data_IF_033524836987
#
_entry.id   IF_033524836987
#
_cell.length_a   1.000
_cell.length_b   1.000
_cell.length_c   1.000
_cell.angle_alpha   90.00
_cell.angle_beta   90.00
_cell.angle_gamma   90.00
#
_symmetry.space_group_name_H-M   'P 1'
#
loop_
_entity.id
_entity.type
_entity.pdbx_description
1 polymer ?
#
# COMPACT_ATOMS: atom_id res chain seq x y z
N UNK A 1 -12.08 17.83 7.32
CA UNK A 1 -11.07 17.10 6.95
C UNK A 1 -10.93 15.89 7.61
N UNK A 2 -10.87 14.47 6.79
CA UNK A 2 -10.69 13.86 7.31
C UNK A 2 -9.17 12.73 7.63
N UNK A 3 -8.46 11.96 7.64
CA UNK A 3 -7.52 11.90 6.98
C UNK A 3 -7.31 10.27 7.94
N UNK A 4 -6.64 9.29 7.02
CA UNK A 4 -6.25 7.93 7.10
C UNK A 4 -4.48 7.77 6.39
N UNK A 5 -4.08 7.12 7.55
CA UNK A 5 -2.92 6.32 7.66
C UNK A 5 -3.06 4.83 7.32
N UNK A 6 -2.65 4.57 5.95
CA UNK A 6 -3.21 2.83 6.14
C UNK A 6 -1.51 2.28 5.92
N UNK A 7 -1.18 1.46 6.26
CA UNK A 7 0.19 0.74 6.10
C UNK A 7 -0.15 -0.33 5.78
N UNK A 8 0.23 -1.06 4.90
CA UNK A 8 0.15 -2.43 4.44
C UNK A 8 1.96 -3.21 4.67
N UNK A 9 2.04 -4.52 5.19
CA UNK A 9 3.22 -5.12 5.33
C UNK A 9 2.78 -6.06 3.99
N UNK A 10 4.07 -6.66 3.35
CA UNK A 10 3.84 -7.75 2.97
C UNK A 10 5.33 -8.44 2.74
N UNK A 11 4.89 -9.96 2.47
CA UNK A 11 5.85 -10.85 2.29
C UNK A 11 5.99 -11.26 0.67
N UNK A 12 6.79 -11.41 -0.16
CA UNK A 12 6.98 -11.93 -1.18
C UNK A 12 7.65 -13.76 -1.65
N UNK A 13 7.19 -14.25 -1.32
CA UNK A 13 7.54 -15.55 -1.53
C UNK A 13 8.34 -16.11 -2.27
N UNK A 14 9.88 -16.60 -2.37
CA UNK A 14 10.02 -17.09 -3.47
C UNK A 14 10.95 -15.76 -4.86
N UNK A 15 10.82 -14.80 -3.95
CA UNK A 15 11.46 -13.24 -4.67
C UNK A 15 12.78 -13.50 -4.13
N UNK A 16 14.15 -13.12 -5.21
CA UNK A 16 15.09 -13.47 -4.62
C UNK A 16 16.11 -12.48 -4.88
N UNK A 17 15.69 -11.46 -5.46
CA UNK A 17 16.10 -10.18 -6.09
C UNK A 17 15.57 -9.09 -5.42
N UNK A 18 16.00 -7.60 -5.14
CA UNK A 18 15.17 -5.99 -5.31
C UNK A 18 15.08 -5.92 -6.85
N UNK A 19 15.91 -6.69 -8.12
CA UNK A 19 14.95 -5.92 -9.26
C UNK A 19 13.73 -6.64 -9.21
N UNK A 20 13.18 -8.26 -8.73
CA UNK A 20 12.41 -8.69 -8.87
C UNK A 20 10.73 -8.61 -7.75
N UNK A 21 11.51 -7.52 -6.63
CA UNK A 21 10.50 -6.91 -5.84
C UNK A 21 9.81 -5.80 -6.67
N UNK A 22 10.46 -5.12 -7.58
CA UNK A 22 10.32 -4.03 -8.03
C UNK A 22 9.28 -4.25 -8.70
N UNK A 23 10.04 -5.69 -9.72
CA UNK A 23 8.86 -6.12 -10.63
C UNK A 23 6.88 -6.55 -10.32
N UNK A 24 7.33 -7.31 -9.08
CA UNK A 24 5.86 -7.27 -8.26
C UNK A 24 5.27 -6.76 -7.44
N UNK A 25 5.83 -5.40 -7.17
CA UNK A 25 5.45 -4.00 -6.30
C UNK A 25 5.83 -3.19 -6.82
N UNK A 26 6.15 -2.86 -8.22
CA UNK A 26 6.08 -1.89 -8.76
C UNK A 26 5.02 -0.91 -9.43
N UNK A 27 3.49 -1.54 -9.66
CA UNK A 27 2.77 -1.00 -9.78
C UNK A 27 2.12 -0.04 -8.89
N UNK A 28 2.30 -0.08 -7.71
CA UNK A 28 1.99 0.81 -6.90
C UNK A 28 1.98 1.96 -6.75
N UNK A 29 3.43 2.88 -6.80
CA UNK A 29 3.23 3.94 -6.90
C UNK A 29 2.93 4.60 -8.68
N UNK A 30 2.75 4.09 -9.46
CA UNK A 30 1.89 4.31 -10.95
C UNK A 30 0.46 4.17 -10.12
N UNK A 31 -0.24 3.27 -10.31
CA UNK A 31 -1.49 2.75 -9.57
C UNK A 31 -2.57 3.98 -8.42
N UNK A 32 -1.81 4.39 -7.55
CA UNK A 32 -1.85 5.24 -6.28
C UNK A 32 -1.55 6.38 -6.71
N UNK A 33 -0.69 6.71 -6.63
CA UNK A 33 0.03 8.19 -6.80
C UNK A 33 -0.27 9.16 -7.65
N UNK A 34 -1.64 8.83 -8.58
CA UNK A 34 -2.30 9.88 -9.64
C UNK A 34 -3.70 10.09 -9.12
N UNK A 35 -4.03 9.68 -7.88
CA UNK A 35 -4.95 9.95 -7.35
C UNK A 35 -5.03 11.22 -6.25
N UNK A 36 -5.78 12.43 -6.86
CA UNK A 36 -5.05 13.35 -5.68
C UNK A 36 -5.48 13.41 -4.31
N UNK A 37 -5.71 12.51 -3.97
CA UNK A 37 -6.53 12.25 -2.11
C UNK A 37 -5.82 11.37 -1.74
N UNK A 38 -4.46 10.79 -2.77
CA UNK A 38 -3.63 9.44 -1.72
C UNK A 38 -2.25 9.75 -2.23
N UNK A 39 -1.78 9.88 -0.86
CA UNK A 39 -0.28 9.84 -1.39
C UNK A 39 0.81 8.63 -0.86
N UNK A 40 1.46 7.98 -1.41
CA UNK A 40 1.97 6.52 -1.73
C UNK A 40 3.26 6.63 -1.34
N UNK A 41 4.19 6.01 -0.39
CA UNK A 41 5.17 5.51 -0.45
C UNK A 41 5.89 4.00 0.03
N UNK A 42 6.64 3.28 -0.73
CA UNK A 42 7.91 2.02 0.40
C UNK A 42 7.91 2.90 1.76
N UNK A 43 7.38 2.60 2.69
CA UNK A 43 7.57 3.25 4.01
C UNK A 43 8.37 1.79 5.01
N UNK A 44 8.83 1.01 4.58
CA UNK A 44 9.81 0.31 5.42
C UNK A 44 10.17 -0.95 4.51
N UNK A 45 11.33 -1.74 5.08
CA UNK A 45 11.77 -2.97 4.71
C UNK A 45 12.10 -2.64 2.80
N UNK A 46 13.05 -1.62 2.71
CA UNK A 46 13.20 -1.22 1.37
C UNK A 46 14.61 -2.18 1.13
N UNK A 47 15.07 -2.00 1.57
CA UNK A 47 17.03 -3.20 1.71
C UNK A 47 16.37 -4.64 1.46
N UNK A 48 15.18 -5.25 1.46
CA UNK A 48 14.54 -6.62 1.66
C UNK A 48 14.30 -7.13 0.63
N UNK A 49 14.40 -8.03 -0.55
CA UNK A 49 13.53 -8.48 -1.40
C UNK A 49 12.69 -9.46 -1.03
N UNK A 50 12.38 -10.17 0.21
CA UNK A 50 11.25 -11.25 0.62
C UNK A 50 10.39 -10.16 1.77
N UNK A 51 10.58 -9.35 2.03
CA UNK A 51 9.33 -8.11 2.40
C UNK A 51 8.63 -6.82 2.14
N UNK A 52 7.82 -6.11 1.93
CA UNK A 52 7.90 -4.71 1.55
C UNK A 52 7.30 -4.16 2.96
N UNK A 53 7.04 -2.57 3.06
CA UNK A 53 6.20 -1.90 3.96
C UNK A 53 5.41 -0.78 2.87
N UNK A 54 4.16 -0.38 2.57
CA UNK A 54 3.80 0.60 2.01
C UNK A 54 2.99 1.72 2.74
N UNK A 55 3.01 2.66 2.76
CA UNK A 55 1.83 3.68 3.64
C UNK A 55 1.07 4.29 2.51
N UNK A 56 -0.16 4.92 2.93
CA UNK A 56 -0.80 4.89 2.14
C UNK A 56 -1.34 6.34 3.08
N UNK A 57 -1.47 7.60 2.61
CA UNK A 57 -2.09 8.45 3.40
C UNK A 57 -3.36 9.36 2.29
N UNK A 58 -4.67 9.10 2.88
CA UNK A 58 -5.71 9.36 2.01
C UNK A 58 -6.04 10.75 3.07
N UNK A 59 -7.23 11.70 2.18
CA UNK A 59 -7.68 12.48 2.78
C UNK A 59 -9.24 12.76 1.89
N UNK A 60 -10.19 12.89 2.80
CA UNK A 60 -11.12 13.11 2.48
C UNK A 60 -12.27 13.54 3.23
N UNK A 61 -13.44 14.04 2.96
CA UNK A 61 -14.54 14.79 3.54
C UNK A 61 -15.09 14.46 4.46
N UNK A 62 -15.37 12.75 4.28
CA UNK A 62 -16.04 12.36 5.79
C UNK A 62 -15.07 10.94 5.96
N UNK A 63 -15.11 10.31 7.61
CA UNK A 63 -14.52 9.25 7.75
C UNK A 63 -15.46 8.00 6.77
N UNK A 64 -16.36 8.04 6.35
CA UNK A 64 -16.88 6.95 5.81
C UNK A 64 -16.26 6.86 4.01
N UNK A 65 -15.63 8.39 4.13
CA UNK A 65 -15.00 8.40 2.51
C UNK A 65 -13.69 7.77 2.96
N UNK A 66 -13.26 7.98 3.69
CA UNK A 66 -11.63 7.43 3.80
C UNK A 66 -11.73 6.04 3.43
N UNK A 67 -12.73 6.03 5.13
CA UNK A 67 -12.64 3.96 5.18
C UNK A 67 -13.01 3.29 3.83
N UNK A 68 -13.98 3.88 3.51
CA UNK A 68 -14.14 3.21 1.52
C UNK A 68 -12.95 3.24 1.21
N UNK A 69 -12.40 4.15 0.73
CA UNK A 69 -10.74 4.41 0.16
C UNK A 69 -9.99 3.23 0.68
N UNK A 70 -10.11 3.51 1.93
CA UNK A 70 -9.17 2.63 2.87
C UNK A 70 -9.25 0.92 2.38
N UNK A 71 -10.40 0.13 2.03
CA UNK A 71 -11.23 -0.89 2.10
C UNK A 71 -10.56 -1.26 0.45
N UNK A 72 -11.13 -0.17 -0.41
CA UNK A 72 -10.91 -0.38 -2.19
C UNK A 72 -9.52 -0.50 -2.41
N UNK A 73 -8.24 0.28 -1.46
CA UNK A 73 -7.06 -0.31 -1.80
C UNK A 73 -6.64 -1.28 -1.58
N UNK A 74 -6.87 -1.75 -0.42
CA UNK A 74 -6.39 -3.10 -0.11
C UNK A 74 -7.27 -4.06 -1.04
N UNK A 75 -8.35 -4.22 -1.41
CA UNK A 75 -9.07 -4.71 -2.28
C UNK A 75 -8.00 -5.07 -3.62
N UNK A 76 -7.90 -4.00 -4.13
CA UNK A 76 -7.22 -3.85 -5.72
C UNK A 76 -5.82 -4.23 -5.02
N UNK A 77 -4.76 -3.69 -4.04
CA UNK A 77 -3.79 -4.88 -4.04
C UNK A 77 -4.04 -6.41 -3.87
N UNK A 78 -4.66 -7.13 -3.28
CA UNK A 78 -5.24 -8.11 -2.87
C UNK A 78 -5.01 -9.18 -3.98
N UNK A 79 -5.80 -8.50 -5.16
CA UNK A 79 -5.74 -8.54 -6.73
C UNK A 79 -4.81 -8.66 -7.16
N UNK A 80 -4.43 -7.59 -6.74
CA UNK A 80 -3.20 -7.05 -8.77
C UNK A 80 -1.84 -7.38 -8.30
N UNK A 81 -1.32 -7.24 -7.33
CA UNK A 81 -0.15 -7.12 -6.87
C UNK A 81 0.59 -8.90 -6.20
N UNK A 82 1.66 -8.98 -6.73
CA UNK A 82 2.07 -10.54 -6.28
C UNK A 82 2.79 -10.06 -5.55
N UNK A 83 2.11 -10.61 -4.16
CA UNK A 83 2.76 -10.00 -3.24
C UNK A 83 1.84 -10.82 -2.06
N UNK A 84 2.22 -11.67 -0.48
CA UNK A 84 0.94 -11.60 0.42
C UNK A 84 0.72 -9.99 1.06
N UNK A 85 -0.17 -9.96 2.08
CA UNK A 85 -0.54 -8.89 2.70
C UNK A 85 -0.48 -9.73 4.11
N UNK A 86 0.94 -9.67 4.89
CA UNK A 86 0.82 -9.95 6.25
C UNK A 86 0.24 -9.14 7.17
N UNK A 87 0.21 -7.78 7.36
CA UNK A 87 -0.28 -7.11 7.98
C UNK A 87 -1.06 -5.94 7.16
N UNK A 88 -2.43 -5.12 7.89
CA UNK A 88 -3.16 -3.82 7.58
C UNK A 88 -3.07 -3.07 9.13
N UNK A 89 -2.58 -1.67 8.83
CA UNK A 89 -2.81 -0.84 10.32
C UNK A 89 -3.64 0.33 9.35
N UNK A 90 -4.38 0.30 10.37
CA UNK A 90 -5.10 1.85 9.68
C UNK A 90 -5.25 2.67 10.76
N UNK A 91 -4.70 3.99 10.56
CA UNK A 91 -4.82 5.28 11.80
C UNK A 91 -5.68 6.34 11.53
N UNK A 92 -6.96 6.34 11.77
CA UNK A 92 -7.74 8.14 11.50
C UNK A 92 -7.07 9.34 12.42
N UNK A 93 -6.66 9.98 11.76
CA UNK A 93 -6.21 11.49 12.57
C UNK A 93 -7.82 12.93 12.39
#
# INVERSE_FOLDING_TARGET
MHIAILTLTFALPGCSSLKEKRQRMGGLHARFGNTPSVAVCESGERDRHDASEWTFVIVGLSKRDIESQCSQIEEKIERTVDARIMNVEREFV
#
